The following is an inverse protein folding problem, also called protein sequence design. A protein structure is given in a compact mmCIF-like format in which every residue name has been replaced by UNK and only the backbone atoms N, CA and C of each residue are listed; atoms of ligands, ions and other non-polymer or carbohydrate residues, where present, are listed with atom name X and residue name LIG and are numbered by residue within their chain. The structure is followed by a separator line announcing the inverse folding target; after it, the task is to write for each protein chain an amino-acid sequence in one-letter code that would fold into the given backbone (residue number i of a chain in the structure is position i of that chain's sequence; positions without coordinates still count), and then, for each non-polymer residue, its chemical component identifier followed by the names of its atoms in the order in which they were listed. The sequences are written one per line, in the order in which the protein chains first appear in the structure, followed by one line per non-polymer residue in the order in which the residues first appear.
data_IF_519950758090
#
_entry.id   IF_519950758090
#
_cell.length_a   1.000
_cell.length_b   1.000
_cell.length_c   1.000
_cell.angle_alpha   90.00
_cell.angle_beta   90.00
_cell.angle_gamma   90.00
#
_symmetry.space_group_name_H-M   'P 1'
#
loop_
_entity.id
_entity.type
_entity.pdbx_description
1 polymer ?
#
# COMPACT_ATOMS: atom_id res chain seq x y z
N UNK A 1 -4.40 -8.95 10.35
CA UNK A 1 -4.54 -10.24 9.86
C UNK A 1 -3.46 -11.45 11.01
N UNK A 2 -4.42 -11.61 11.98
CA UNK A 2 -3.58 -12.68 12.87
C UNK A 2 -3.30 -13.84 12.39
N UNK A 3 -3.77 -14.28 11.20
CA UNK A 3 -3.95 -15.88 10.89
C UNK A 3 -2.76 -15.99 10.69
N UNK A 4 -1.43 -15.42 9.82
CA UNK A 4 -0.33 -15.80 9.36
C UNK A 4 0.60 -15.49 10.41
N UNK A 5 0.54 -14.58 11.40
CA UNK A 5 1.47 -14.53 12.32
C UNK A 5 1.70 -16.04 13.05
N UNK A 6 3.51 -15.92 12.93
CA UNK A 6 4.46 -16.61 12.43
C UNK A 6 4.92 -16.76 14.86
N UNK A 7 4.28 -16.05 15.51
CA UNK A 7 4.16 -16.37 16.47
C UNK A 7 3.71 -17.81 17.09
N UNK A 8 4.14 -18.26 18.03
CA UNK A 8 3.49 -19.50 18.97
C UNK A 8 3.31 -20.49 17.72
N UNK A 9 4.02 -20.94 17.22
CA UNK A 9 4.37 -22.09 15.74
C UNK A 9 2.87 -21.63 15.21
N UNK A 10 2.71 -20.59 14.31
CA UNK A 10 1.65 -20.89 13.49
C UNK A 10 0.24 -20.60 14.74
N UNK A 11 -0.02 -20.58 15.62
CA UNK A 11 -0.96 -20.99 16.76
C UNK A 11 -2.49 -20.43 16.20
N UNK A 12 -2.57 -19.24 15.62
CA UNK A 12 -3.63 -18.04 15.46
C UNK A 12 -3.99 -18.90 13.99
N UNK A 13 -3.19 -19.67 13.20
CA UNK A 13 -3.43 -20.32 11.80
C UNK A 13 -4.99 -20.74 11.71
N UNK A 14 -5.83 -20.52 10.70
CA UNK A 14 -6.97 -20.29 10.12
C UNK A 14 -7.09 -20.60 8.60
N UNK A 15 -7.53 -21.57 8.31
CA UNK A 15 -7.12 -21.51 6.56
C UNK A 15 -8.48 -21.07 5.67
N UNK A 16 -9.56 -20.94 6.68
CA UNK A 16 -11.06 -20.27 6.08
C UNK A 16 -11.42 -18.98 6.06
N UNK A 17 -10.39 -18.28 7.28
CA UNK A 17 -10.08 -16.78 6.90
C UNK A 17 -9.43 -16.27 5.92
N UNK A 18 -7.82 -17.23 5.77
CA UNK A 18 -7.14 -16.98 4.98
C UNK A 18 -7.18 -16.96 3.11
N UNK A 19 -8.21 -18.21 3.16
CA UNK A 19 -9.12 -18.48 1.79
C UNK A 19 -10.21 -17.28 1.68
N UNK A 20 -10.31 -16.79 2.67
CA UNK A 20 -11.63 -15.79 2.24
C UNK A 20 -10.82 -14.31 1.83
N UNK A 21 -9.58 -14.26 2.43
CA UNK A 21 -8.54 -13.15 2.04
C UNK A 21 -8.45 -13.47 0.75
N UNK A 22 -7.85 -14.57 0.39
CA UNK A 22 -7.36 -14.76 -1.04
C UNK A 22 -8.50 -14.52 -2.17
N UNK A 23 -9.42 -14.95 -1.82
CA UNK A 23 -11.10 -14.84 -2.55
C UNK A 23 -11.09 -12.91 -2.76
N UNK A 24 -11.20 -12.43 -1.81
CA UNK A 24 -11.01 -10.85 -1.98
C UNK A 24 -9.73 -10.23 -3.44
N UNK A 25 -8.71 -11.02 -3.18
CA UNK A 25 -7.80 -11.20 -4.06
C UNK A 25 -7.63 -11.78 -5.43
N UNK A 26 -8.82 -12.23 -5.59
CA UNK A 26 -9.05 -13.59 -6.62
C UNK A 26 -8.06 -12.88 -8.12
N UNK A 27 -8.21 -12.08 -8.45
CA UNK A 27 -6.83 -11.55 -9.59
C UNK A 27 -6.28 -11.86 -9.38
N UNK A 28 -5.32 -11.82 -8.09
CA UNK A 28 -4.27 -12.20 -7.90
C UNK A 28 -4.14 -13.60 -7.35
N UNK A 29 -4.99 -14.57 -7.51
CA UNK A 29 -4.96 -16.06 -7.30
C UNK A 29 -5.23 -16.66 -8.92
N UNK A 30 -4.57 -17.13 -9.84
CA UNK A 30 -5.46 -18.18 -10.47
C UNK A 30 -5.33 -19.66 -10.86
N UNK A 31 -6.65 -19.99 -10.97
CA UNK A 31 -6.93 -21.44 -10.89
C UNK A 31 -6.16 -22.53 -9.35
N UNK A 32 -6.06 -21.34 -8.14
CA UNK A 32 -5.54 -22.04 -7.03
C UNK A 32 -6.33 -21.88 -6.05
N UNK A 33 -7.70 -21.70 -6.17
CA UNK A 33 -8.72 -21.52 -5.23
C UNK A 33 -9.21 -23.04 -4.33
N UNK A 34 -8.63 -24.20 -5.37
CA UNK A 34 -8.65 -25.44 -4.83
C UNK A 34 -7.54 -26.42 -3.99
N UNK A 35 -6.48 -25.48 -4.38
CA UNK A 35 -4.81 -25.83 -4.56
C UNK A 35 -4.45 -24.68 -2.63
N UNK A 36 -5.09 -23.93 -2.54
CA UNK A 36 -4.66 -23.25 -1.48
C UNK A 36 -4.61 -23.56 -0.14
N UNK A 37 -6.11 -24.14 -0.05
CA UNK A 37 -6.44 -25.06 1.09
C UNK A 37 -5.45 -25.97 1.86
N UNK A 38 -4.56 -26.58 0.49
CA UNK A 38 -3.87 -27.51 0.64
C UNK A 38 -1.97 -27.26 0.82
N UNK A 39 -1.89 -26.26 0.11
CA UNK A 39 -0.77 -25.31 0.36
C UNK A 39 -0.50 -25.11 1.62
N UNK A 40 -1.37 -24.23 2.46
CA UNK A 40 -1.37 -23.73 3.05
C UNK A 40 -0.95 -24.48 4.62
N UNK A 41 -2.03 -25.53 4.49
CA UNK A 41 -1.68 -26.36 5.42
C UNK A 41 -0.60 -27.31 5.60
N UNK A 42 -0.09 -27.72 4.32
CA UNK A 42 1.50 -27.99 4.04
C UNK A 42 2.37 -27.24 4.53
N UNK A 43 2.32 -26.06 4.31
CA UNK A 43 3.19 -25.03 4.65
C UNK A 43 3.39 -24.57 5.97
N UNK A 44 2.03 -24.77 6.47
CA UNK A 44 2.12 -24.09 8.49
C UNK A 44 2.54 -25.92 8.87
N UNK A 45 2.47 -27.31 8.27
CA UNK A 45 2.94 -27.91 8.67
C UNK A 45 4.54 -28.53 8.81
N UNK A 46 4.98 -28.10 7.71
CA UNK A 46 6.36 -27.67 7.32
C UNK A 46 7.35 -26.78 8.68
N UNK A 47 6.89 -25.71 8.36
CA UNK A 47 7.40 -24.33 8.97
C UNK A 47 7.06 -24.67 10.76
N UNK A 48 6.53 -25.55 11.13
CA UNK A 48 6.29 -26.03 12.46
C UNK A 48 7.05 -26.95 12.86
N UNK A 49 7.88 -27.51 11.80
CA UNK A 49 8.86 -28.53 12.14
C UNK A 49 10.34 -28.35 11.18
N UNK A 50 10.49 -27.04 11.09
CA UNK A 50 11.76 -26.59 10.48
C UNK A 50 11.79 -25.75 11.76
N UNK A 51 13.26 -25.88 12.12
CA UNK A 51 13.49 -25.06 13.38
C UNK A 51 14.48 -23.68 13.09
N UNK A 52 14.36 -23.38 11.82
CA UNK A 52 14.36 -22.05 11.13
C UNK A 52 13.46 -20.93 11.14
N UNK A 53 12.18 -21.74 11.66
CA UNK A 53 10.80 -20.98 12.13
C UNK A 53 10.70 -20.45 14.08
N UNK A 54 11.76 -21.32 14.78
CA UNK A 54 11.51 -21.04 16.07
C UNK A 54 11.87 -19.49 16.42
N UNK A 55 10.85 -19.14 17.33
CA UNK A 55 10.77 -17.92 17.87
C UNK A 55 10.96 -16.56 16.50
N UNK A 56 10.49 -17.55 15.84
CA UNK A 56 10.00 -15.88 14.30
C UNK A 56 8.71 -15.77 15.00
N UNK A 57 8.57 -14.13 14.84
CA UNK A 57 7.39 -13.47 15.72
C UNK A 57 7.12 -12.30 14.11
N UNK A 58 8.10 -12.08 13.48
CA UNK A 58 7.60 -11.36 11.92
C UNK A 58 7.51 -11.72 11.00
N UNK A 59 6.67 -11.30 10.29
CA UNK A 59 6.03 -12.10 8.92
C UNK A 59 6.85 -11.56 7.77
N UNK A 60 7.85 -10.32 8.08
CA UNK A 60 9.18 -10.10 7.04
C UNK A 60 10.17 -11.29 7.15
N UNK A 61 10.31 -11.77 8.63
CA UNK A 61 11.67 -13.01 8.75
C UNK A 61 10.80 -14.41 8.05
N UNK A 62 9.61 -14.71 8.36
CA UNK A 62 8.50 -15.82 7.48
C UNK A 62 9.56 -16.11 5.86
N UNK A 63 9.26 -14.59 5.02
CA UNK A 63 9.16 -14.60 4.27
C UNK A 63 11.05 -14.95 3.80
N UNK A 64 11.89 -14.43 4.56
CA UNK A 64 13.26 -14.53 4.20
C UNK A 64 13.34 -15.82 4.34
N UNK A 65 12.90 -16.51 5.22
CA UNK A 65 13.38 -17.94 5.86
C UNK A 65 12.17 -19.13 4.20
N UNK A 66 11.66 -18.48 4.08
CA UNK A 66 10.89 -19.06 2.69
C UNK A 66 11.22 -18.65 1.29
N UNK A 67 12.39 -17.91 1.36
CA UNK A 67 13.52 -17.68 0.55
C UNK A 67 14.67 -18.66 0.46
N UNK A 68 14.86 -18.49 1.56
CA UNK A 68 16.36 -19.21 1.96
C UNK A 68 16.16 -20.49 1.95
N UNK A 69 15.22 -21.34 2.09
CA UNK A 69 14.82 -22.75 2.31
C UNK A 69 14.17 -22.90 0.70
N UNK A 70 14.16 -22.52 -0.44
CA UNK A 70 12.94 -22.69 -1.54
C UNK A 70 11.85 -23.03 -1.24
N UNK A 71 11.06 -22.76 -0.11
CA UNK A 71 9.69 -22.88 0.13
C UNK A 71 9.05 -21.63 -0.72
N UNK A 72 9.63 -20.75 -1.01
CA UNK A 72 8.41 -20.08 -1.87
C UNK A 72 8.50 -20.48 -3.44
N UNK A 73 9.28 -21.31 -3.42
CA UNK A 73 9.08 -22.44 -5.53
C UNK A 73 7.70 -23.26 -4.93
N UNK A 74 7.60 -23.93 -3.60
CA UNK A 74 7.07 -24.77 -3.53
C UNK A 74 5.89 -24.72 -2.80
N UNK A 75 5.71 -23.42 -2.22
CA UNK A 75 4.72 -23.01 -1.79
C UNK A 75 4.09 -21.53 -2.34
N UNK A 76 4.38 -21.97 -3.71
CA UNK A 76 4.05 -19.96 -4.30
C UNK A 76 2.59 -19.55 -4.09
N UNK A 77 1.74 -20.17 -4.00
CA UNK A 77 0.57 -19.85 -3.64
C UNK A 77 0.64 -18.97 -2.25
N UNK A 78 1.01 -19.94 -0.69
CA UNK A 78 1.39 -19.28 0.60
C UNK A 78 2.24 -17.87 0.21
N UNK A 79 3.26 -17.62 -0.21
CA UNK A 79 4.29 -17.11 -0.57
C UNK A 79 3.75 -15.62 -0.60
N UNK A 80 2.54 -15.64 -1.75
CA UNK A 80 2.01 -14.67 -2.54
C UNK A 80 1.09 -14.05 -1.56
N UNK A 81 0.20 -14.61 -1.20
CA UNK A 81 -0.40 -14.41 0.46
C UNK A 81 -0.05 -13.31 1.50
N UNK A 82 1.44 -14.08 1.73
CA UNK A 82 2.29 -13.05 2.81
C UNK A 82 3.08 -12.09 2.22
N UNK A 83 3.34 -11.91 0.65
CA UNK A 83 3.53 -10.45 0.11
C UNK A 83 2.17 -9.73 -0.10
N UNK A 84 1.17 -9.96 -0.18
CA UNK A 84 0.32 -9.81 -0.36
C UNK A 84 -0.24 -9.06 1.50
N UNK A 85 -0.06 -9.62 2.31
CA UNK A 85 -0.11 -8.99 3.87
C UNK A 85 1.07 -8.20 4.19
N UNK A 86 2.21 -8.10 3.45
CA UNK A 86 3.01 -7.15 4.06
C UNK A 86 2.79 -5.87 3.20
N UNK A 87 1.96 -6.07 1.71
CA UNK A 87 1.78 -4.51 1.06
C UNK A 87 0.59 -3.66 1.49
N UNK A 88 -0.15 -4.65 2.14
CA UNK A 88 -1.90 -4.36 2.89
C UNK A 88 -1.69 -2.91 3.56
N UNK A 89 -1.07 -2.83 4.48
CA UNK A 89 -0.78 -1.81 5.39
C UNK A 89 -0.11 -0.61 4.93
N UNK A 90 0.61 -0.68 3.73
CA UNK A 90 1.37 0.45 2.76
C UNK A 90 0.03 0.65 2.42
N UNK A 91 -0.75 0.25 1.63
CA UNK A 91 -1.66 0.76 0.73
C UNK A 91 -2.44 1.26 1.80
N UNK A 92 -3.31 0.36 2.70
CA UNK A 92 -4.68 1.16 3.40
C UNK A 92 -3.74 2.46 4.50
N UNK A 93 -2.30 2.73 4.63
CA UNK A 93 -1.94 3.85 5.36
C UNK A 93 -1.82 4.84 4.45
N UNK A 94 -1.35 4.53 2.75
CA UNK A 94 -1.52 5.37 1.77
C UNK A 94 -2.99 5.79 1.79
N UNK A 95 -3.82 5.37 1.68
CA UNK A 95 -5.57 5.61 1.33
C UNK A 95 -5.99 6.64 2.58
N UNK A 96 -5.57 6.43 3.65
CA UNK A 96 -5.92 7.15 5.19
C UNK A 96 -5.15 8.29 4.77
N UNK A 97 -3.98 8.37 4.69
CA UNK A 97 -3.05 9.90 3.89
C UNK A 97 -3.74 10.89 3.07
N UNK A 98 -4.17 9.88 2.24
CA UNK A 98 -5.13 10.67 1.12
C UNK A 98 -6.36 11.11 1.87
N UNK A 99 -6.70 10.80 2.36
CA UNK A 99 -8.40 10.69 3.23
C UNK A 99 -8.35 12.04 4.02
N UNK A 100 -6.98 11.55 4.58
CA UNK A 100 -6.63 13.04 6.10
C UNK A 100 -6.44 14.47 5.03
N UNK A 101 -5.66 14.11 3.74
CA UNK A 101 -5.13 15.26 3.04
C UNK A 101 -6.58 16.19 2.51
N UNK A 102 -7.03 15.18 1.98
CA UNK A 102 -8.28 15.51 1.38
C UNK A 102 -9.48 16.35 2.53
N UNK A 103 -9.67 15.63 3.70
CA UNK A 103 -10.26 16.38 4.76
C UNK A 103 -9.57 17.91 5.04
N UNK A 104 -8.28 17.79 5.27
CA UNK A 104 -7.42 19.28 5.28
C UNK A 104 -8.00 20.01 4.09
N UNK A 105 -7.82 19.90 2.94
CA UNK A 105 -7.85 20.62 1.79
C UNK A 105 -9.30 21.04 2.19
N UNK A 106 -10.47 20.31 1.79
CA UNK A 106 -11.78 20.85 2.08
C UNK A 106 -12.12 21.58 3.12
N UNK A 107 -11.60 21.38 4.70
CA UNK A 107 -12.04 21.87 5.60
C UNK A 107 -11.11 23.38 5.85
N UNK A 108 -9.88 23.40 5.34
CA UNK A 108 -9.38 24.69 5.49
C UNK A 108 -9.99 26.00 4.82
N UNK A 109 -10.30 25.09 3.52
CA UNK A 109 -11.06 25.99 2.19
C UNK A 109 -12.52 26.26 2.60
N UNK A 110 -13.15 25.26 3.38
CA UNK A 110 -14.33 25.50 3.63
C UNK A 110 -15.27 25.79 2.45
N UNK A 111 -15.34 25.24 1.12
CA UNK A 111 -15.32 25.78 -0.11
C UNK A 111 -16.28 24.13 -0.72
N UNK A 112 -17.36 24.80 -1.35
CA UNK A 112 -17.82 23.36 -2.55
C UNK A 112 -16.84 23.53 -3.55
N UNK A 113 -16.02 22.79 -3.28
CA UNK A 113 -15.05 22.64 -4.68
C UNK A 113 -14.92 21.47 -5.94
N UNK A 114 -15.24 22.03 -7.22
CA UNK A 114 -15.08 21.19 -8.51
C UNK A 114 -14.16 19.95 -8.28
N UNK A 115 -14.42 18.58 -8.56
CA UNK A 115 -13.61 17.25 -8.49
C UNK A 115 -12.30 17.56 -9.27
N UNK A 116 -12.23 18.02 -10.27
CA UNK A 116 -10.39 18.53 -10.74
C UNK A 116 -10.09 19.31 -9.68
N UNK A 117 -10.67 20.77 -9.95
CA UNK A 117 -9.67 21.62 -8.65
C UNK A 117 -9.09 20.70 -7.72
N UNK A 118 -10.19 19.61 -7.06
CA UNK A 118 -9.66 19.39 -5.52
C UNK A 118 -8.64 18.40 -6.09
N UNK A 119 -8.85 17.90 -7.31
CA UNK A 119 -7.65 16.61 -7.60
C UNK A 119 -6.25 16.99 -7.25
N UNK A 120 -6.45 18.38 -8.79
CA UNK A 120 -5.27 18.78 -8.13
C UNK A 120 -4.45 19.64 -7.58
N UNK A 121 -5.12 20.08 -6.34
CA UNK A 121 -4.82 20.41 -5.29
C UNK A 121 -4.15 18.78 -4.20
N UNK A 122 -4.69 17.99 -4.26
CA UNK A 122 -4.43 16.96 -3.70
C UNK A 122 -3.55 16.01 -3.88
N UNK A 123 -2.89 16.29 -5.39
CA UNK A 123 -1.58 16.37 -6.01
C UNK A 123 -0.61 16.84 -5.26
N UNK A 124 -0.61 18.60 -5.36
CA UNK A 124 -0.01 19.29 -4.84
C UNK A 124 0.58 18.86 -3.35
N UNK A 125 -0.46 18.64 -2.28
CA UNK A 125 -0.51 17.99 -1.27
C UNK A 125 0.03 16.74 -0.96
N UNK A 126 0.20 15.74 -1.09
CA UNK A 126 0.46 14.87 -1.06
C UNK A 126 1.79 14.24 -1.83
N UNK A 127 2.19 15.25 -2.91
CA UNK A 127 3.51 15.59 -3.12
C UNK A 127 4.28 16.77 -3.05
N UNK A 128 3.68 17.15 -1.45
CA UNK A 128 4.46 18.97 -1.10
C UNK A 128 5.81 18.23 -1.21
N UNK A 129 6.38 17.42 -0.74
CA UNK A 129 8.26 17.18 -0.86
C UNK A 129 8.74 18.04 -2.20
N UNK A 130 7.95 17.20 -3.31
CA UNK A 130 8.26 17.50 -4.74
C UNK A 130 8.07 18.47 -5.37
N UNK A 131 6.56 19.15 -5.36
CA UNK A 131 5.96 20.60 -5.25
C UNK A 131 7.13 21.46 -4.20
N UNK A 132 7.22 21.66 -3.14
CA UNK A 132 7.93 22.76 -2.44
C UNK A 132 9.56 22.99 -3.21
N UNK A 133 10.06 21.64 -4.42
CA UNK A 133 11.12 21.82 -4.16
C UNK A 133 11.46 22.75 -6.27
N UNK A 134 10.18 22.72 -6.48
CA UNK A 134 9.41 23.54 -7.71
C UNK A 134 9.76 25.05 -6.91
N UNK A 135 10.88 25.61 -7.78
CA UNK A 135 10.85 27.54 -7.76
C UNK A 135 9.68 28.27 -8.24
N UNK A 136 9.06 29.20 -7.34
CA UNK A 136 7.59 29.96 -8.06
C UNK A 136 7.94 30.53 -9.15
N UNK A 137 9.32 31.09 -9.39
CA UNK A 137 9.36 31.61 -10.63
C UNK A 137 9.15 30.78 -12.04
N UNK A 138 9.56 29.36 -11.78
CA UNK A 138 9.02 28.66 -13.00
C UNK A 138 7.90 28.48 -12.83
N UNK A 139 6.67 28.30 -11.87
CA UNK A 139 5.67 28.44 -11.95
C UNK A 139 4.66 29.71 -12.57
N UNK A 140 5.31 30.56 -11.95
CA UNK A 140 4.94 31.96 -12.53
C UNK A 140 4.77 31.91 -14.20
N UNK A 141 5.88 31.54 -14.50
CA UNK A 141 6.43 31.68 -16.32
C UNK A 141 5.62 30.46 -16.82
N UNK A 142 5.42 29.47 -16.25
CA UNK A 142 4.40 28.32 -16.98
C UNK A 142 2.78 28.63 -16.78
N UNK A 143 2.55 29.38 -15.90
CA UNK A 143 1.48 30.17 -16.15
C UNK A 143 1.17 31.28 -17.35
N UNK A 144 2.04 32.05 -17.03
CA UNK A 144 2.22 33.34 -18.01
C UNK A 144 2.43 32.05 -19.22
N UNK A 145 2.82 31.51 -20.01
CA UNK A 145 3.12 30.97 -21.04
C UNK A 145 1.98 30.26 -21.46
N UNK A 146 0.60 29.61 -20.60
CA UNK A 146 -0.85 29.47 -20.51
C UNK A 146 -1.66 30.09 -21.66
N UNK A 147 -1.19 31.37 -21.60
CA UNK A 147 -2.26 32.44 -22.12
C UNK A 147 -1.92 32.22 -23.30
N UNK A 148 -3.39 31.98 -23.87
CA UNK A 148 -4.59 33.11 -25.05
C UNK A 148 -4.90 33.77 -23.45
N UNK A 149 -5.43 33.70 -22.81
CA UNK A 149 -6.93 33.92 -21.71
C UNK A 149 -6.93 34.20 -20.17
N UNK A 150 -5.65 34.48 -19.41
CA UNK A 150 -5.62 34.44 -18.27
C UNK A 150 -4.65 36.02 -17.60
N UNK A 151 -4.99 37.08 -17.26
CA UNK A 151 -4.17 38.06 -16.39
C UNK A 151 -2.89 37.33 -15.80
N UNK A 152 -1.88 39.08 -16.02
CA UNK A 152 -0.33 38.87 -15.43
C UNK A 152 -0.77 39.00 -14.28
N UNK A 153 0.12 37.91 -13.58
CA UNK A 153 0.37 37.79 -12.02
C UNK A 153 1.01 39.12 -11.26
N UNK A 154 0.44 39.80 -10.97
CA UNK A 154 1.19 40.80 -10.06
C UNK A 154 2.49 40.74 -9.17
N UNK A 155 3.53 40.86 -9.59
CA UNK A 155 4.70 40.41 -9.01
C UNK A 155 5.31 40.83 -8.05
N UNK A 156 4.56 41.71 -6.95
CA UNK A 156 5.05 42.65 -6.10
C UNK A 156 4.68 42.00 -4.82
N UNK A 157 3.59 41.11 -4.40
CA UNK A 157 2.90 40.53 -2.74
C UNK A 157 3.06 39.06 -2.66
N UNK A 158 4.22 38.12 -3.55
CA UNK A 158 4.08 36.65 -3.23
C UNK A 158 4.99 36.45 -2.12
N UNK A 159 4.22 37.00 -0.44
CA UNK A 159 5.18 35.87 0.09
C UNK A 159 4.17 34.76 0.27
N UNK A 160 5.09 33.38 0.30
CA UNK A 160 4.18 31.92 0.35
C UNK A 160 5.13 31.37 1.43
#
# INVERSE_FOLDING_TARGET
MACLNPRNSFSNFDVDKLVRLAKIYAADFDVGDLLLPGQLRGFVSRARRTQDFLGCTELGKVVEIMVNTKMNTSYGLVYRLIELTLILPVATASVERIFSAMSIVKTDLRNEMGDEWLNDLMICYTEKKIFRSIKNDKIIKRFEDMKTWRMLVPRNNLVV
#
